data_IF_262441896000
#
_entry.id   IF_262441896000
#
_cell.length_a   1.000
_cell.length_b   1.000
_cell.length_c   1.000
_cell.angle_alpha   90.00
_cell.angle_beta   90.00
_cell.angle_gamma   90.00
#
_symmetry.space_group_name_H-M   'P 1'
#
loop_
_entity.id
_entity.type
_entity.pdbx_description
1 polymer ?
#
# COMPACT_ATOMS: atom_id res chain seq x y z
N UNK A 1 4.03 9.19 -20.54
CA UNK A 1 3.82 9.25 -18.63
C UNK A 1 4.24 10.59 -18.61
N UNK A 2 3.15 11.75 -18.34
CA UNK A 2 3.61 12.90 -17.96
C UNK A 2 3.50 12.82 -16.67
N UNK A 3 4.76 13.50 -15.86
CA UNK A 3 4.45 14.17 -14.71
C UNK A 3 3.92 12.57 -13.80
N UNK A 4 4.50 11.53 -13.94
CA UNK A 4 4.48 10.07 -13.55
C UNK A 4 4.64 10.25 -11.34
N UNK A 5 3.95 9.74 -11.32
CA UNK A 5 4.14 9.45 -9.63
C UNK A 5 4.46 7.58 -9.26
N UNK A 6 4.92 8.08 -8.01
CA UNK A 6 5.41 6.34 -7.85
C UNK A 6 4.38 5.99 -6.34
N UNK A 7 4.23 4.93 -6.44
CA UNK A 7 2.79 4.15 -5.80
C UNK A 7 3.63 2.83 -5.00
N UNK A 8 3.40 2.73 -3.42
CA UNK A 8 3.66 1.37 -2.79
C UNK A 8 2.93 0.44 -2.68
N UNK A 9 2.51 -0.36 -2.72
CA UNK A 9 1.55 -1.00 -2.59
C UNK A 9 1.67 -2.45 -1.91
N UNK A 10 0.80 -2.66 -1.11
CA UNK A 10 1.20 -4.26 0.42
C UNK A 10 0.05 -4.78 0.46
N UNK A 11 -1.28 -4.62 -0.28
CA UNK A 11 -2.25 -4.78 0.20
C UNK A 11 -3.47 -5.81 -1.04
N UNK A 12 -4.42 -5.36 -1.29
CA UNK A 12 -5.50 -5.93 -2.32
C UNK A 12 -5.24 -5.46 -3.79
N UNK A 13 -4.08 -4.66 -3.64
CA UNK A 13 -4.27 -3.76 -5.07
C UNK A 13 -2.82 -4.89 -5.59
N UNK A 14 -1.95 -5.68 -4.69
CA UNK A 14 -1.18 -6.58 -5.18
C UNK A 14 -1.05 -7.46 -6.06
N UNK A 15 0.02 -7.86 -7.24
CA UNK A 15 -0.45 -8.67 -8.57
C UNK A 15 -0.59 -10.43 -7.44
N UNK A 16 -2.50 -10.87 -8.48
CA UNK A 16 -2.59 -11.98 -7.63
C UNK A 16 -3.69 -11.77 -6.48
N UNK A 17 -3.80 -10.37 -6.23
CA UNK A 17 -4.84 -10.44 -5.55
C UNK A 17 -6.22 -9.58 -6.02
N UNK A 18 -7.56 -9.03 -5.06
CA UNK A 18 -8.51 -8.61 -5.32
C UNK A 18 -8.64 -7.82 -6.34
N UNK A 19 -8.09 -6.71 -5.81
CA UNK A 19 -7.65 -5.58 -6.20
C UNK A 19 -7.40 -4.93 -7.22
N UNK A 20 -6.16 -6.55 -8.05
CA UNK A 20 -5.00 -6.41 -9.07
C UNK A 20 -5.28 -5.32 -10.54
N UNK A 21 -6.19 -5.89 -10.84
CA UNK A 21 -7.01 -5.33 -11.69
C UNK A 21 -7.16 -3.57 -11.64
N UNK A 22 -7.21 -2.73 -10.74
CA UNK A 22 -7.14 -1.07 -10.41
C UNK A 22 -6.02 -1.24 -10.49
N UNK A 23 -5.29 -2.16 -11.17
CA UNK A 23 -3.31 -1.32 -11.05
C UNK A 23 -3.03 -1.59 -12.86
N UNK A 24 -4.16 -1.59 -14.00
CA UNK A 24 -4.13 -1.79 -15.40
C UNK A 24 -3.73 -0.87 -15.42
N UNK A 25 -2.54 -0.51 -16.50
CA UNK A 25 -2.15 0.49 -17.06
C UNK A 25 -0.78 1.43 -16.20
N UNK A 26 -0.38 0.86 -15.00
CA UNK A 26 0.53 1.37 -14.11
C UNK A 26 1.97 0.32 -14.49
N UNK A 27 2.96 1.17 -14.45
CA UNK A 27 4.32 0.29 -14.41
C UNK A 27 4.84 -0.28 -13.25
N UNK A 28 5.11 -1.89 -13.10
CA UNK A 28 5.46 -2.28 -12.66
C UNK A 28 7.01 -2.32 -12.54
N UNK A 29 7.74 -1.44 -11.33
CA UNK A 29 9.10 -1.28 -11.29
C UNK A 29 9.86 -2.48 -10.19
N UNK A 30 9.15 -3.18 -9.81
CA UNK A 30 9.65 -3.81 -8.39
C UNK A 30 9.42 -3.92 -7.05
N UNK A 31 10.20 -4.41 -5.78
CA UNK A 31 9.91 -5.33 -4.76
C UNK A 31 10.53 -4.02 -3.70
N UNK A 32 9.67 -4.08 -3.15
CA UNK A 32 10.85 -3.04 -1.89
C UNK A 32 10.05 -3.37 -0.50
N UNK A 33 10.48 -2.47 0.37
CA UNK A 33 9.93 -2.32 2.05
C UNK A 33 9.92 -1.30 2.02
N UNK A 34 8.97 -0.37 3.30
CA UNK A 34 8.85 0.25 3.64
C UNK A 34 8.83 0.17 5.32
N UNK A 35 9.07 1.15 6.19
CA UNK A 35 8.54 1.16 7.68
C UNK A 35 7.36 1.11 7.97
N UNK A 36 6.46 0.31 8.93
CA UNK A 36 5.60 -0.27 9.43
C UNK A 36 4.80 -0.72 9.98
N UNK A 37 3.95 -0.90 10.52
CA UNK A 37 2.76 -2.66 10.78
C UNK A 37 1.78 -2.35 9.90
N UNK A 38 1.67 -3.78 9.73
CA UNK A 38 0.56 -4.34 9.03
C UNK A 38 -0.51 -4.94 9.86
N UNK A 39 -1.90 -4.85 9.68
CA UNK A 39 -3.07 -5.23 10.28
C UNK A 39 -3.48 -5.67 9.61
N UNK A 40 -4.66 -7.10 9.92
CA UNK A 40 -5.11 -7.89 8.98
C UNK A 40 -7.11 -7.36 9.44
N UNK A 41 -7.83 -6.61 8.29
CA UNK A 41 -8.52 -5.67 9.04
C UNK A 41 -9.51 -6.71 8.13
N UNK A 42 -9.68 -7.85 8.13
CA UNK A 42 -10.60 -8.71 7.43
C UNK A 42 -10.26 -9.01 6.10
N UNK A 43 -11.15 -7.80 5.41
CA UNK A 43 -11.34 -8.58 3.72
C UNK A 43 -9.65 -8.01 3.04
N UNK A 44 -9.04 -6.58 3.97
CA UNK A 44 -7.56 -6.82 3.08
C UNK A 44 -6.72 -5.67 4.76
N UNK A 45 -5.59 -5.71 4.11
CA UNK A 45 -4.63 -5.06 5.49
C UNK A 45 -4.76 -3.80 5.42
N UNK A 46 -3.91 -3.30 6.60
CA UNK A 46 -3.90 -1.91 6.62
C UNK A 46 -2.51 -1.53 7.25
N UNK A 47 -1.96 -0.49 6.63
CA UNK A 47 -0.21 -0.10 7.08
C UNK A 47 -0.72 1.13 8.05
N UNK A 48 -0.21 0.71 8.89
CA UNK A 48 0.04 2.45 9.97
C UNK A 48 1.77 2.54 10.65
N UNK A 49 1.90 3.48 11.04
CA UNK A 49 2.84 3.70 11.40
C UNK A 49 3.34 2.69 12.54
N UNK A 50 5.00 2.83 12.50
CA UNK A 50 5.45 1.55 12.94
C UNK A 50 6.70 1.19 12.70
N UNK A 51 7.91 0.58 13.76
CA UNK A 51 9.58 -0.18 13.36
C UNK A 51 9.63 -1.41 12.58
N UNK A 52 8.03 -1.91 11.92
CA UNK A 52 8.56 -3.43 11.34
C UNK A 52 8.82 -2.64 10.10
N UNK A 53 9.16 -3.92 9.20
CA UNK A 53 9.15 -3.66 7.69
C UNK A 53 7.99 -4.22 6.94
N UNK A 54 7.42 -3.45 6.15
CA UNK A 54 6.26 -4.19 5.33
C UNK A 54 6.94 -4.27 3.80
N UNK A 55 6.71 -5.25 3.57
CA UNK A 55 6.83 -5.83 2.18
C UNK A 55 6.13 -5.75 0.95
N UNK A 56 6.17 -4.94 -0.25
CA UNK A 56 5.14 -4.70 -1.39
C UNK A 56 6.12 -4.41 -2.63
N UNK A 57 5.10 -3.81 -3.41
CA UNK A 57 5.55 -3.36 -4.98
C UNK A 57 5.35 -2.35 -5.12
N UNK A 58 6.37 -1.49 -5.75
CA UNK A 58 6.26 -0.44 -6.43
C UNK A 58 6.10 0.31 -7.91
N UNK A 59 5.38 0.82 -8.17
CA UNK A 59 4.93 1.21 -9.42
C UNK A 59 5.01 2.63 -9.90
N UNK A 60 5.03 2.77 -11.18
CA UNK A 60 5.30 3.99 -11.86
C UNK A 60 3.44 4.39 -12.50
N UNK A 61 2.66 4.99 -12.32
CA UNK A 61 1.63 5.54 -12.53
C UNK A 61 1.50 6.60 -12.91
N UNK A 62 0.26 6.64 -13.64
CA UNK A 62 -0.62 8.10 -14.17
C UNK A 62 -0.67 9.43 -12.95
N UNK A 63 -0.69 10.38 -12.49
CA UNK A 63 -1.77 11.38 -11.70
C UNK A 63 -3.19 10.87 -11.46
N UNK A 64 -3.72 10.79 -12.71
CA UNK A 64 -5.12 10.58 -13.07
C UNK A 64 -5.12 9.19 -12.53
N UNK A 65 -4.36 7.83 -12.49
CA UNK A 65 -4.58 6.42 -12.54
C UNK A 65 -4.55 6.67 -10.81
N UNK A 66 -3.67 7.44 -10.25
CA UNK A 66 -3.43 7.58 -8.87
C UNK A 66 -4.81 8.27 -7.97
N UNK A 67 -5.52 9.29 -8.76
CA UNK A 67 -6.62 9.77 -7.99
C UNK A 67 -7.54 8.77 -8.02
N UNK A 68 -8.14 7.78 -9.38
CA UNK A 68 -8.65 6.87 -9.34
C UNK A 68 -8.67 5.85 -7.66
N UNK A 69 -7.52 5.41 -7.85
CA UNK A 69 -7.13 4.48 -6.58
C UNK A 69 -7.43 4.90 -4.86
N UNK A 70 -7.47 6.72 -5.33
CA UNK A 70 -7.82 7.10 -3.92
C UNK A 70 -9.27 6.71 -4.07
N UNK A 71 -9.91 6.79 -4.91
CA UNK A 71 -11.54 6.65 -4.58
C UNK A 71 -11.73 5.22 -4.58
N UNK A 72 -10.55 4.73 -5.21
CA UNK A 72 -10.85 2.66 -4.66
C UNK A 72 -10.47 2.32 -3.45
N UNK A 73 -9.14 3.15 -3.08
CA UNK A 73 -9.53 3.17 -1.20
C UNK A 73 -9.59 4.18 -0.25
N UNK A 74 -10.94 4.33 -0.62
CA UNK A 74 -11.86 4.99 -0.24
C UNK A 74 -11.59 6.55 0.92
N UNK A 75 -10.33 7.44 0.06
CA UNK A 75 -10.00 8.66 0.56
C UNK A 75 -10.58 9.78 0.20
N UNK A 76 -11.06 10.26 0.80
CA UNK A 76 -11.85 11.79 0.52
C UNK A 76 -11.24 13.14 0.40
N UNK A 77 -10.58 13.06 -0.81
CA UNK A 77 -9.66 14.83 -1.00
C UNK A 77 -10.53 15.93 -0.15
N UNK A 78 -8.95 16.15 0.44
CA UNK A 78 -9.51 17.55 1.60
C UNK A 78 -9.90 17.10 2.60
N UNK A 79 -10.07 15.85 3.08
CA UNK A 79 -11.09 15.36 4.24
C UNK A 79 -10.48 14.18 4.70
N UNK A 80 -9.40 14.89 5.62
CA UNK A 80 -8.68 13.18 6.04
C UNK A 80 -9.41 12.49 6.96
N UNK A 81 -10.20 13.03 7.67
CA UNK A 81 -10.95 12.13 9.16
C UNK A 81 -11.86 11.29 8.13
N UNK A 82 -12.69 11.91 7.43
CA UNK A 82 -14.13 11.17 6.30
C UNK A 82 -13.41 9.80 5.59
N UNK A 83 -11.79 10.07 5.64
CA UNK A 83 -11.13 8.76 4.59
C UNK A 83 -10.94 7.06 5.70
N UNK A 84 -11.01 6.59 4.93
CA UNK A 84 -11.22 5.02 5.31
C UNK A 84 -9.16 4.91 5.06
N UNK A 85 -8.66 5.02 4.21
CA UNK A 85 -7.02 5.22 4.35
C UNK A 85 -6.69 6.56 3.80
N UNK A 86 -5.46 6.88 3.86
CA UNK A 86 -5.05 8.68 3.60
C UNK A 86 -3.42 8.38 2.92
N UNK A 87 -3.32 8.59 1.65
CA UNK A 87 -2.31 8.41 0.85
C UNK A 87 -1.22 9.24 1.66
N UNK A 88 0.02 9.21 1.80
CA UNK A 88 0.94 9.41 2.58
C UNK A 88 2.47 9.25 1.58
N UNK A 89 3.33 10.39 1.73
CA UNK A 89 4.44 10.06 1.23
C UNK A 89 5.63 9.00 2.46
N UNK A 90 6.31 7.98 2.04
CA UNK A 90 6.99 7.43 2.58
C UNK A 90 8.38 6.82 2.04
N UNK A 91 9.37 6.32 2.58
CA UNK A 91 10.56 6.09 2.07
C UNK A 91 10.76 4.51 1.78
N UNK A 92 11.11 4.34 0.42
CA UNK A 92 11.18 3.03 0.48
C UNK A 92 12.71 2.37 1.21
N UNK A 93 12.73 1.59 2.23
CA UNK A 93 13.84 0.87 2.65
C UNK A 93 14.77 0.10 1.98
N UNK A 94 14.10 -0.79 1.39
CA UNK A 94 15.11 -1.59 0.98
C UNK A 94 15.05 -2.22 -0.52
N UNK A 95 15.99 -2.44 -1.68
CA UNK A 95 15.55 -3.16 -2.65
C UNK A 95 16.46 -2.21 -3.79
N UNK A 96 16.17 -2.19 -5.04
CA UNK A 96 16.75 -1.46 -5.90
C UNK A 96 16.19 0.26 -5.97
N UNK A 97 15.02 0.39 -5.27
CA UNK A 97 14.28 1.69 -5.36
C UNK A 97 14.41 2.22 -3.92
N UNK A 98 15.62 2.09 -2.73
CA UNK A 98 15.56 2.44 -1.42
C UNK A 98 16.09 3.00 -1.67
N UNK A 99 15.86 4.72 -0.84
CA UNK A 99 15.42 6.05 -0.32
C UNK A 99 14.82 6.76 -1.06
N UNK A 100 14.14 6.23 -2.09
CA UNK A 100 13.59 6.75 -3.04
C UNK A 100 12.16 6.75 -2.13
N UNK A 101 11.07 8.13 -2.17
CA UNK A 101 9.71 8.50 -1.45
C UNK A 101 8.39 8.09 -2.50
N UNK A 102 8.00 7.55 -2.03
CA UNK A 102 7.11 7.00 -2.66
C UNK A 102 5.34 7.54 -2.15
N UNK A 103 4.25 7.22 -2.47
CA UNK A 103 3.02 7.29 -1.95
C UNK A 103 2.69 6.08 -1.55
N UNK A 104 1.95 6.20 -0.50
CA UNK A 104 1.22 4.30 0.53
C UNK A 104 -0.04 5.16 0.77
N UNK A 105 -1.05 4.10 0.58
CA UNK A 105 -2.58 4.50 1.26
C UNK A 105 -2.22 3.55 2.98
N UNK A 106 -1.74 4.55 3.85
CA UNK A 106 -1.85 4.26 5.04
C UNK A 106 -3.53 4.23 5.90
N UNK A 107 -3.70 3.16 6.91
CA UNK A 107 -5.10 2.93 7.24
C UNK A 107 -5.45 4.34 8.16
N UNK A 108 -6.61 4.74 8.20
CA UNK A 108 -6.66 5.79 8.80
C UNK A 108 -8.01 6.01 9.78
N UNK A 109 -7.93 4.29 10.38
CA UNK A 109 -8.69 4.12 11.93
C UNK A 109 -7.94 3.77 12.66
N UNK A 110 -8.80 3.50 13.69
CA UNK A 110 -7.89 2.32 14.87
C UNK A 110 -7.90 1.18 14.50
N UNK A 111 -6.58 0.38 14.64
CA UNK A 111 -6.27 -0.94 14.63
C UNK A 111 -6.32 -1.94 15.71
N UNK A 112 -6.94 -1.20 16.98
CA UNK A 112 -7.35 -1.97 18.28
C UNK A 112 -8.06 -3.18 17.71
N UNK A 113 -7.73 -4.16 18.85
CA UNK A 113 -8.54 -5.81 18.37
C UNK A 113 -8.31 -6.21 16.41
N UNK A 114 -7.43 -5.97 15.96
CA UNK A 114 -7.21 -6.44 15.09
C UNK A 114 -6.10 -7.49 14.77
N UNK A 115 -5.69 -8.38 14.27
CA UNK A 115 -3.92 -9.14 14.51
C UNK A 115 -3.07 -8.66 13.31
N UNK A 116 -2.27 -8.50 14.14
CA UNK A 116 -0.99 -8.19 13.62
C UNK A 116 -0.22 -9.00 12.55
N UNK A 117 -0.08 -8.55 11.35
CA UNK A 117 0.42 -9.19 10.23
C UNK A 117 1.88 -9.41 10.51
N UNK A 118 2.49 -10.37 11.02
CA UNK A 118 3.78 -10.10 11.97
C UNK A 118 5.22 -10.12 11.25
N UNK A 119 4.49 -10.52 9.81
CA UNK A 119 6.37 -10.81 9.12
C UNK A 119 5.88 -9.70 8.04
N UNK A 120 4.93 -8.87 8.03
CA UNK A 120 5.13 -7.66 6.85
C UNK A 120 4.82 -7.96 5.78
N UNK A 121 4.04 -8.70 5.37
CA UNK A 121 3.65 -9.40 3.55
C UNK A 121 2.39 -10.21 3.41
N UNK A 122 1.75 -9.59 2.74
CA UNK A 122 0.29 -9.85 2.87
C UNK A 122 0.28 -10.61 2.45
N UNK A 123 0.89 -11.47 1.11
CA UNK A 123 0.54 -12.30 -0.10
C UNK A 123 0.89 -13.61 0.91
N UNK A 124 2.20 -13.63 1.64
CA UNK A 124 2.93 -14.39 2.52
C UNK A 124 1.82 -15.08 3.46
N UNK A 125 1.46 -13.93 4.10
CA UNK A 125 0.22 -14.22 4.98
C UNK A 125 -1.13 -14.95 4.57
N UNK A 126 -1.33 -14.28 3.08
CA UNK A 126 -2.66 -15.01 2.95
C UNK A 126 -2.21 -16.43 2.29
N UNK A 127 -1.14 -16.57 2.18
CA UNK A 127 -1.13 -18.27 1.56
C UNK A 127 0.40 -18.63 2.77
N UNK A 128 -0.13 -19.41 3.76
CA UNK A 128 0.02 -20.13 5.00
C UNK A 128 1.00 -21.07 4.23
N UNK A 129 2.51 -21.10 4.30
CA UNK A 129 3.24 -22.47 4.43
C UNK A 129 2.29 -23.99 4.36
N UNK A 130 2.90 -24.44 3.56
CA UNK A 130 1.76 -25.99 4.18
C UNK A 130 3.29 -26.89 4.67
#
# INVERSE_FOLDING_TARGET
MKNPELLFVYGTLLPGLRLEREMDGAQHLGAGKVRGRLYDLGTYPGLVEGEGLIAGEIYRLDPQHLMRLDEVEEMVADDQNASLFWRVRVQIVTGTHATQWVWCYRYNRSVQGFPLVTHGDYRAYLSPCR
#
